data_IF_092718759652
#
_entry.id   IF_092718759652
#
_cell.length_a   1.000
_cell.length_b   1.000
_cell.length_c   1.000
_cell.angle_alpha   90.00
_cell.angle_beta   90.00
_cell.angle_gamma   90.00
#
_symmetry.space_group_name_H-M   'P 1'
#
loop_
_entity.id
_entity.type
_entity.pdbx_description
1 polymer ?
#
# COMPACT_ATOMS: atom_id res chain seq x y z
N UNK A 1 -0.78 8.52 -17.17
CA UNK A 1 -2.18 8.54 -17.37
C UNK A 1 -2.37 7.72 -18.57
N UNK A 2 -2.97 7.07 -19.41
CA UNK A 2 -3.27 6.19 -20.80
C UNK A 2 -4.66 5.43 -20.62
N UNK A 3 -5.73 5.56 -20.82
CA UNK A 3 -6.28 4.96 -20.94
C UNK A 3 -7.81 5.18 -21.49
N UNK A 4 -8.39 5.04 -22.91
CA UNK A 4 -9.24 5.62 -23.06
C UNK A 4 -10.66 5.18 -22.64
N UNK A 5 -11.46 5.69 -21.90
CA UNK A 5 -13.01 5.80 -21.92
C UNK A 5 -13.56 5.30 -22.72
N UNK A 6 -13.74 4.14 -23.06
CA UNK A 6 -15.21 4.09 -24.24
C UNK A 6 -16.80 3.55 -23.47
N UNK A 7 -17.55 4.28 -24.34
CA UNK A 7 -18.80 4.38 -23.70
C UNK A 7 -19.62 3.33 -24.37
N UNK A 8 -20.24 1.85 -24.48
CA UNK A 8 -21.02 1.29 -25.75
C UNK A 8 -21.86 0.32 -24.54
N UNK A 9 -23.04 0.74 -25.31
CA UNK A 9 -24.59 -0.32 -24.40
C UNK A 9 -24.69 0.21 -22.77
N UNK A 10 -24.09 1.64 -22.74
CA UNK A 10 -24.77 1.79 -20.67
C UNK A 10 -23.42 1.44 -19.72
N UNK A 11 -22.67 0.88 -20.60
CA UNK A 11 -21.51 0.37 -19.72
C UNK A 11 -20.02 0.64 -20.16
N UNK A 12 -19.70 1.29 -18.85
CA UNK A 12 -18.09 1.98 -18.96
C UNK A 12 -17.56 0.97 -18.99
N UNK A 13 -16.30 0.57 -20.09
CA UNK A 13 -15.32 -0.15 -19.92
C UNK A 13 -14.01 0.61 -20.37
N UNK A 14 -13.34 0.18 -19.44
CA UNK A 14 -11.41 0.65 -19.66
C UNK A 14 -10.97 -0.51 -20.65
N UNK A 15 -10.82 0.20 -22.19
CA UNK A 15 -10.20 -0.47 -22.75
C UNK A 15 -8.46 -0.17 -23.06
N UNK A 16 -7.95 -1.30 -23.00
CA UNK A 16 -6.36 -1.40 -22.73
C UNK A 16 -5.74 -1.35 -24.07
N UNK A 17 -4.70 -0.57 -24.38
CA UNK A 17 -4.29 -0.39 -25.99
C UNK A 17 -3.44 -1.48 -25.85
N UNK A 18 -3.75 -2.47 -27.01
CA UNK A 18 -2.72 -3.45 -27.28
C UNK A 18 -1.19 -3.48 -27.41
N UNK A 19 -0.38 -1.89 -27.74
CA UNK A 19 0.80 -1.87 -27.22
C UNK A 19 1.67 -1.87 -25.92
N UNK A 20 0.25 -2.01 -25.13
CA UNK A 20 0.96 -2.04 -23.45
C UNK A 20 1.13 -3.09 -23.33
N UNK A 21 2.07 -3.66 -22.91
CA UNK A 21 2.50 -5.22 -23.10
C UNK A 21 1.92 -5.63 -21.54
N UNK A 22 0.44 -7.17 -21.84
CA UNK A 22 0.78 -7.56 -20.54
C UNK A 22 1.70 -7.46 -19.46
N UNK A 23 1.67 -6.49 -18.19
CA UNK A 23 2.19 -6.44 -17.23
C UNK A 23 1.63 -5.74 -15.97
N UNK A 24 0.80 -6.35 -15.32
CA UNK A 24 1.24 -6.20 -13.44
C UNK A 24 1.20 -4.44 -13.56
N UNK A 25 0.18 -3.67 -13.58
CA UNK A 25 -0.12 -2.28 -12.53
C UNK A 25 0.15 -2.21 -10.86
N UNK A 26 0.80 -3.17 -10.46
CA UNK A 26 1.49 -3.26 -9.11
C UNK A 26 3.07 -3.62 -8.96
N UNK A 27 4.01 -2.67 -8.42
CA UNK A 27 5.43 -3.26 -8.08
C UNK A 27 6.17 -2.77 -9.14
N UNK A 28 6.25 -2.40 -10.21
CA UNK A 28 7.35 -2.38 -11.29
C UNK A 28 8.03 -0.88 -10.57
N UNK A 29 8.48 -0.86 -9.08
CA UNK A 29 9.32 0.70 -8.92
C UNK A 29 9.22 1.01 -7.68
N UNK A 30 8.33 0.54 -6.45
CA UNK A 30 7.73 1.90 -5.27
C UNK A 30 8.45 1.19 -4.15
N UNK A 31 8.98 1.36 -3.43
CA UNK A 31 9.29 1.05 -1.95
C UNK A 31 8.96 2.28 -1.06
N UNK A 32 8.64 1.37 0.49
CA UNK A 32 8.20 1.98 1.32
C UNK A 32 9.50 2.11 2.44
N UNK A 33 9.87 3.33 2.92
CA UNK A 33 11.38 4.04 3.22
C UNK A 33 10.81 4.38 4.57
N UNK A 34 11.84 3.95 5.86
CA UNK A 34 11.38 4.23 6.91
C UNK A 34 12.43 5.92 7.25
N UNK A 35 11.67 6.67 7.09
CA UNK A 35 12.68 8.20 7.79
C UNK A 35 13.59 8.18 8.46
N UNK A 36 13.64 8.26 9.96
CA UNK A 36 14.51 7.73 10.96
C UNK A 36 15.83 6.74 10.13
N UNK A 37 15.69 6.06 10.09
CA UNK A 37 16.75 4.80 9.99
C UNK A 37 17.38 4.59 8.32
N UNK A 38 16.32 5.72 7.90
CA UNK A 38 16.20 5.54 6.18
C UNK A 38 16.42 3.86 5.24
N UNK A 39 16.18 2.96 6.27
CA UNK A 39 15.62 1.95 5.96
C UNK A 39 14.60 1.47 4.98
N UNK A 40 14.57 0.68 4.40
CA UNK A 40 13.20 -0.05 3.05
C UNK A 40 12.66 -0.93 3.72
N UNK A 41 11.64 -0.87 4.05
CA UNK A 41 10.34 -1.84 4.58
C UNK A 41 10.79 -3.42 3.72
N UNK A 42 11.13 -4.13 4.15
CA UNK A 42 11.25 -5.87 3.33
C UNK A 42 10.27 -6.98 3.95
N UNK A 43 9.69 -6.76 4.59
CA UNK A 43 8.52 -7.60 5.28
C UNK A 43 7.78 -6.82 6.00
N UNK A 44 6.78 -7.87 6.66
CA UNK A 44 5.71 -7.51 7.83
C UNK A 44 6.37 -7.48 9.09
N UNK A 45 6.92 -8.27 9.14
CA UNK A 45 7.78 -8.03 10.67
C UNK A 45 8.40 -6.84 11.09
N UNK A 46 9.21 -6.20 9.69
CA UNK A 46 9.95 -4.69 9.82
C UNK A 46 8.87 -3.96 9.97
N UNK A 47 7.73 -3.64 9.21
CA UNK A 47 6.22 -2.95 9.41
C UNK A 47 5.89 -2.47 10.62
N UNK A 48 5.99 -4.30 11.02
CA UNK A 48 5.15 -3.82 12.47
C UNK A 48 6.08 -3.59 13.97
N UNK A 49 7.65 -3.80 13.41
CA UNK A 49 8.36 -3.56 14.50
C UNK A 49 8.12 -1.58 14.59
N UNK A 50 8.08 -1.48 13.51
CA UNK A 50 8.54 -0.11 13.51
C UNK A 50 6.78 1.10 13.36
N UNK A 51 5.75 0.49 13.35
CA UNK A 51 4.08 0.29 13.24
C UNK A 51 4.37 0.78 14.85
N UNK A 52 4.71 -0.57 15.32
CA UNK A 52 4.41 -0.82 17.14
C UNK A 52 5.30 0.30 17.86
N UNK A 53 6.64 0.93 17.57
CA UNK A 53 7.34 2.01 18.35
C UNK A 53 6.76 3.27 18.02
N UNK A 54 5.37 3.65 16.92
CA UNK A 54 4.98 4.47 16.91
C UNK A 54 3.77 4.21 17.62
N UNK A 55 3.20 3.73 18.55
CA UNK A 55 1.95 2.80 19.29
C UNK A 55 0.94 2.59 18.61
N UNK A 56 1.39 1.85 17.31
CA UNK A 56 0.31 0.76 16.50
C UNK A 56 -0.20 -0.57 16.71
N UNK A 57 -1.05 -1.01 17.44
CA UNK A 57 -1.10 -2.17 17.68
C UNK A 57 -1.64 -3.14 16.72
N UNK A 58 -1.30 -4.63 16.38
CA UNK A 58 -2.38 -5.19 15.37
C UNK A 58 -3.68 -5.25 15.81
N UNK A 59 -4.50 -5.42 14.72
CA UNK A 59 -6.31 -5.81 14.63
C UNK A 59 -6.37 -6.60 14.09
N UNK A 60 -7.39 -7.89 14.75
CA UNK A 60 -7.74 -8.92 14.46
C UNK A 60 -8.96 -9.09 13.92
N UNK A 61 -9.61 -8.28 13.41
CA UNK A 61 -11.27 -8.54 13.12
C UNK A 61 -11.65 -9.00 11.44
N UNK A 62 -10.71 -8.90 11.03
CA UNK A 62 -10.64 -9.22 9.64
C UNK A 62 -9.57 -10.39 8.73
N UNK A 63 -9.68 -11.71 9.53
CA UNK A 63 -8.63 -12.95 8.93
C UNK A 63 -7.95 -13.07 8.10
N UNK A 64 -8.68 -12.33 7.24
CA UNK A 64 -7.76 -12.26 5.73
C UNK A 64 -7.08 -11.01 5.64
N UNK A 65 -6.41 -10.27 6.20
CA UNK A 65 -5.88 -8.96 6.12
C UNK A 65 -5.15 -8.70 7.35
N UNK A 66 -3.88 -8.04 7.35
CA UNK A 66 -2.90 -7.52 8.02
C UNK A 66 -3.35 -6.56 8.83
N UNK A 67 -3.74 -6.10 9.65
CA UNK A 67 -4.25 -4.90 9.80
C UNK A 67 -3.79 -4.53 11.15
N UNK A 68 -3.74 -2.90 11.11
CA UNK A 68 -3.07 -1.94 12.61
C UNK A 68 -4.32 -1.18 13.07
N UNK A 69 -4.31 -0.98 14.27
CA UNK A 69 -5.12 0.42 15.30
C UNK A 69 -3.98 1.26 15.90
N UNK A 70 -4.45 2.28 15.80
CA UNK A 70 -3.33 3.17 16.78
C UNK A 70 -4.51 3.76 17.87
N UNK A 71 -4.71 2.94 19.10
CA UNK A 71 -5.85 3.15 19.90
C UNK A 71 -6.09 4.91 20.27
N UNK A 72 -5.53 5.55 20.02
CA UNK A 72 -5.39 7.33 20.34
C UNK A 72 -6.23 7.81 19.13
N UNK A 73 -6.83 6.89 17.93
CA UNK A 73 -7.11 7.72 17.10
C UNK A 73 -7.91 6.82 16.27
N UNK A 74 -8.60 7.41 15.40
CA UNK A 74 -9.80 6.48 14.32
C UNK A 74 -9.26 5.94 13.28
N UNK A 75 -8.00 5.36 13.75
CA UNK A 75 -6.81 5.01 12.03
C UNK A 75 -6.81 3.70 12.15
N UNK A 76 -6.97 3.53 10.95
CA UNK A 76 -6.63 1.86 10.46
C UNK A 76 -6.11 1.71 9.27
N UNK A 77 -4.38 0.92 9.72
CA UNK A 77 -4.34 0.83 8.54
C UNK A 77 -4.53 -0.71 7.96
N UNK A 78 -4.96 -1.23 6.48
CA UNK A 78 -5.50 -2.61 6.31
C UNK A 78 -4.46 -3.24 5.38
N UNK A 79 -3.66 -4.04 4.99
CA UNK A 79 -2.82 -4.48 4.18
C UNK A 79 -3.25 -5.62 4.21
N UNK A 80 -3.00 -6.14 2.78
CA UNK A 80 -3.14 -7.57 2.50
C UNK A 80 -2.23 -8.51 3.26
N UNK A 81 -2.86 -9.78 3.29
CA UNK A 81 -1.93 -10.56 4.51
C UNK A 81 -0.71 -11.38 3.89
N UNK A 82 -0.40 -11.00 2.48
CA UNK A 82 0.79 -11.63 2.10
C UNK A 82 1.65 -10.06 1.40
N UNK A 83 2.70 -10.37 1.93
CA UNK A 83 3.70 -8.60 2.05
C UNK A 83 4.06 -8.73 0.60
N UNK A 84 4.11 -9.93 -0.86
CA UNK A 84 4.02 -9.54 -2.01
C UNK A 84 2.93 -8.91 -2.76
N UNK A 85 1.92 -8.89 -1.82
CA UNK A 85 0.62 -8.28 -2.52
C UNK A 85 0.64 -7.07 -2.38
N UNK A 86 1.66 -6.63 -1.88
CA UNK A 86 1.56 -5.42 -1.02
C UNK A 86 2.14 -3.92 -2.44
N UNK A 87 0.85 -3.02 -2.44
CA UNK A 87 1.08 -2.00 -3.95
C UNK A 87 1.26 -0.75 -3.05
N UNK A 88 1.55 0.05 -3.91
CA UNK A 88 1.61 1.89 -3.82
C UNK A 88 0.49 2.30 -2.96
N UNK A 89 -0.57 2.01 -3.35
CA UNK A 89 -1.95 2.33 -2.65
C UNK A 89 -1.92 1.85 -1.27
N UNK A 90 -1.39 0.95 -0.82
CA UNK A 90 -1.33 0.51 0.78
C UNK A 90 -0.24 1.09 1.28
N UNK A 91 0.96 1.45 0.27
CA UNK A 91 2.15 2.14 1.03
C UNK A 91 1.56 3.35 1.68
N UNK A 92 1.17 4.69 0.34
CA UNK A 92 0.67 5.71 0.91
C UNK A 92 -0.35 5.86 1.84
N UNK A 93 -1.24 4.75 2.05
CA UNK A 93 -1.99 4.90 3.17
C UNK A 93 -1.19 4.60 4.46
N UNK A 94 -0.41 4.19 4.78
CA UNK A 94 0.66 3.93 5.94
C UNK A 94 1.35 5.81 5.83
N UNK A 95 2.10 6.37 4.79
CA UNK A 95 2.53 7.37 4.55
C UNK A 95 1.56 8.58 5.22
N UNK A 96 0.44 8.75 4.73
CA UNK A 96 -1.04 9.82 5.19
C UNK A 96 -0.95 9.31 6.99
N UNK A 97 -0.82 8.70 7.41
CA UNK A 97 -1.24 8.06 8.39
C UNK A 97 0.09 8.75 9.22
N UNK A 98 1.46 8.27 9.56
CA UNK A 98 2.59 8.61 9.53
C UNK A 98 3.51 9.42 8.88
N UNK A 99 2.80 10.46 8.63
CA UNK A 99 3.25 11.98 8.21
C UNK A 99 5.09 11.89 8.93
N UNK A 100 5.82 11.78 8.32
CA UNK A 100 7.31 12.37 7.99
C UNK A 100 8.11 11.11 9.09
N UNK A 101 7.42 10.29 9.01
CA UNK A 101 8.02 8.93 9.29
C UNK A 101 8.30 7.69 8.05
N UNK A 102 7.32 7.84 6.97
CA UNK A 102 7.71 6.82 5.94
C UNK A 102 7.76 7.82 4.98
N UNK A 103 8.78 7.50 3.63
CA UNK A 103 8.35 8.13 2.07
C UNK A 103 7.46 6.84 1.36
N UNK A 104 7.51 6.65 0.12
CA UNK A 104 7.33 6.02 -0.91
C UNK A 104 8.45 6.78 -1.76
N UNK A 105 9.58 5.79 -1.92
CA UNK A 105 10.56 5.94 -3.17
C UNK A 105 10.72 5.13 -4.72
N UNK A 106 11.01 5.59 -5.13
CA UNK A 106 11.26 5.09 -6.38
C UNK A 106 12.31 3.24 -6.23
N UNK A 107 11.72 2.54 -6.30
CA UNK A 107 12.94 1.14 -6.42
C UNK A 107 14.19 1.09 -7.11
#
# INVERSE_FOLDING_TARGET
>A
MSGVWVFKNGVVRLVENPGAGSMQGASRGKVLVHLPTNEVVTSYQVLERMLTSLGWERYYDDPDLFQFHKRSTVHLISLPKNFNKLKSMHMYDIVVKNRNVFEVRDS
#
